data_IF_046100491503
#
_entry.id   IF_046100491503
#
_cell.length_a   1.000
_cell.length_b   1.000
_cell.length_c   1.000
_cell.angle_alpha   90.00
_cell.angle_beta   90.00
_cell.angle_gamma   90.00
#
_symmetry.space_group_name_H-M   'P 1'
#
loop_
_entity.id
_entity.type
_entity.pdbx_description
1 polymer ?
#
# COMPACT_ATOMS: atom_id res chain seq x y z
N UNK A 1 40.76 7.13 17.25
CA UNK A 1 39.34 7.39 17.38
C UNK A 1 38.76 7.33 17.04
N UNK A 2 38.03 5.95 16.53
CA UNK A 2 37.24 5.70 15.60
C UNK A 2 35.56 6.35 16.25
N UNK A 3 34.84 7.05 15.37
CA UNK A 3 33.49 7.92 15.92
C UNK A 3 32.80 6.37 14.93
N UNK A 4 31.76 6.53 15.90
CA UNK A 4 30.74 5.21 15.45
C UNK A 4 29.62 6.40 14.76
N UNK A 5 29.61 5.55 13.40
CA UNK A 5 28.66 5.72 12.23
C UNK A 5 27.53 5.20 12.98
N UNK A 6 26.97 6.10 13.65
CA UNK A 6 25.02 5.44 13.80
C UNK A 6 24.67 5.45 12.71
N UNK A 7 24.52 4.33 12.20
CA UNK A 7 23.44 3.87 11.23
C UNK A 7 22.14 4.25 11.81
N UNK A 8 21.31 5.05 11.16
CA UNK A 8 20.30 5.90 11.41
C UNK A 8 19.68 4.77 10.42
N UNK A 9 18.77 4.04 11.00
CA UNK A 9 17.64 3.54 10.12
C UNK A 9 16.77 4.69 10.51
N UNK A 10 16.89 5.32 9.40
CA UNK A 10 15.46 6.50 9.02
C UNK A 10 14.37 5.38 9.04
N UNK A 11 13.62 5.72 10.47
CA UNK A 11 12.20 5.23 10.37
C UNK A 11 11.64 4.71 8.55
N UNK A 12 11.46 4.15 8.24
CA UNK A 12 10.79 3.87 6.98
C UNK A 12 9.63 4.37 7.02
N UNK A 13 9.40 5.33 6.20
CA UNK A 13 8.27 6.42 5.89
C UNK A 13 7.08 5.59 5.96
N UNK A 14 6.30 5.21 7.69
CA UNK A 14 5.23 4.20 7.21
C UNK A 14 4.49 4.88 5.69
N UNK A 15 3.92 3.86 5.21
CA UNK A 15 3.07 3.72 3.73
C UNK A 15 1.89 4.56 4.15
N UNK A 16 2.66 6.20 3.66
CA UNK A 16 1.64 7.58 3.61
C UNK A 16 0.76 7.14 2.14
N UNK A 17 -0.48 6.51 1.92
CA UNK A 17 -1.36 6.80 1.20
C UNK A 17 -1.24 7.54 0.83
N UNK A 18 -1.18 7.99 -0.47
CA UNK A 18 -1.40 9.57 -1.27
C UNK A 18 -2.69 10.02 -1.00
N UNK A 19 -3.59 8.48 -0.92
CA UNK A 19 -5.16 8.67 -0.66
C UNK A 19 -5.67 8.25 0.02
N UNK A 20 -5.93 9.50 1.17
CA UNK A 20 -6.88 8.43 2.06
C UNK A 20 -7.87 7.47 2.20
N UNK A 21 -8.51 6.20 2.67
CA UNK A 21 -9.14 5.09 3.09
C UNK A 21 -10.87 5.72 2.65
N UNK A 22 -10.85 7.32 3.33
CA UNK A 22 -12.16 8.02 3.37
C UNK A 22 -12.57 8.39 1.53
N UNK A 23 -11.05 8.96 1.22
CA UNK A 23 -11.33 9.66 -0.32
C UNK A 23 -11.07 8.19 -1.37
N UNK A 24 -10.47 7.10 -1.02
CA UNK A 24 -10.68 5.79 -1.84
C UNK A 24 -12.52 5.32 -1.55
N UNK A 25 -12.90 5.58 -0.46
CA UNK A 25 -14.46 5.37 -0.43
C UNK A 25 -15.38 5.67 -1.20
N UNK A 26 -15.35 7.39 -0.73
CA UNK A 26 -16.02 8.07 -1.98
C UNK A 26 -15.57 8.13 -3.38
N UNK A 27 -14.63 7.79 -3.61
CA UNK A 27 -14.55 7.16 -5.56
C UNK A 27 -15.12 5.95 -5.83
N UNK A 28 -15.17 5.11 -4.71
CA UNK A 28 -15.79 3.88 -5.71
C UNK A 28 -17.54 4.22 -5.21
N UNK A 29 -18.12 4.83 -3.52
CA UNK A 29 -19.42 4.91 -3.37
C UNK A 29 -20.02 5.43 -4.78
N UNK A 30 -19.92 6.49 -4.96
CA UNK A 30 -20.23 7.49 -6.32
C UNK A 30 -20.22 6.97 -7.20
N UNK A 31 -19.18 6.19 -7.71
CA UNK A 31 -19.68 5.19 -9.53
C UNK A 31 -20.57 4.51 -9.33
N UNK A 32 -20.62 3.45 -7.73
CA UNK A 32 -21.38 2.43 -7.78
C UNK A 32 -23.04 2.58 -7.28
N UNK A 33 -23.23 4.45 -7.19
CA UNK A 33 -24.50 4.46 -6.72
C UNK A 33 -24.88 5.64 -7.71
N UNK A 34 -24.32 5.99 -8.75
CA UNK A 34 -24.77 7.45 -10.18
C UNK A 34 -24.73 6.29 -11.46
N UNK A 35 -23.79 5.19 -11.04
CA UNK A 35 -23.34 4.58 -12.67
C UNK A 35 -24.51 3.74 -12.41
N UNK A 36 -24.04 2.72 -11.46
CA UNK A 36 -24.37 1.24 -11.14
C UNK A 36 -25.96 1.14 -10.58
N UNK A 37 -26.40 2.42 -10.14
CA UNK A 37 -27.53 2.29 -9.59
C UNK A 37 -27.82 1.45 -7.82
N UNK A 38 -26.81 1.08 -7.45
CA UNK A 38 -26.51 0.04 -6.39
C UNK A 38 -26.61 1.06 -5.63
N UNK A 39 -27.81 0.90 -4.14
CA UNK A 39 -27.92 1.03 -3.01
C UNK A 39 -26.92 0.66 -2.07
N UNK A 40 -25.73 1.72 -2.26
CA UNK A 40 -24.70 1.15 -1.20
C UNK A 40 -24.83 2.26 -0.17
N UNK A 41 -24.69 1.68 0.98
CA UNK A 41 -24.61 2.98 2.31
C UNK A 41 -23.36 2.92 2.38
N UNK A 42 -22.49 4.91 2.06
CA UNK A 42 -21.27 5.21 2.38
C UNK A 42 -20.63 4.72 3.70
N UNK A 43 -21.70 4.77 5.14
CA UNK A 43 -21.08 4.59 6.00
C UNK A 43 -21.13 3.01 6.52
N UNK A 44 -21.13 2.05 5.40
CA UNK A 44 -20.79 1.14 5.75
C UNK A 44 -19.73 -0.06 4.74
N UNK A 45 -19.01 0.99 4.22
CA UNK A 45 -18.09 0.35 3.76
C UNK A 45 -16.62 0.67 4.24
N UNK A 46 -16.27 -0.78 4.58
CA UNK A 46 -14.55 -1.59 4.62
C UNK A 46 -13.89 -1.27 3.37
N UNK A 47 -13.19 -0.13 3.72
CA UNK A 47 -12.13 -0.17 2.59
C UNK A 47 -11.22 -1.22 2.43
N UNK A 48 -11.03 -2.16 1.98
CA UNK A 48 -10.31 -3.32 2.09
C UNK A 48 -8.95 -2.93 1.77
N UNK A 49 -7.49 -3.36 2.45
CA UNK A 49 -6.30 -3.06 1.34
C UNK A 49 -6.27 -3.43 -0.01
N UNK A 50 -5.52 -3.03 -0.69
CA UNK A 50 -5.71 -3.00 -2.19
C UNK A 50 -5.60 -4.66 -2.77
N UNK A 51 -5.88 -4.84 -3.38
CA UNK A 51 -5.20 -6.42 -4.44
C UNK A 51 -3.78 -6.07 -4.65
N UNK A 52 -2.87 -4.77 -4.67
CA UNK A 52 -1.96 -4.97 -4.53
C UNK A 52 -0.66 -4.74 -3.22
N UNK A 53 -0.99 -4.36 -2.11
CA UNK A 53 -0.98 -4.54 -0.86
C UNK A 53 -0.80 -6.02 -0.41
N UNK A 54 -2.03 -6.74 -0.53
CA UNK A 54 -2.76 -7.89 -0.49
C UNK A 54 -1.63 -9.12 -1.39
N UNK A 55 -1.20 -8.88 -2.25
CA UNK A 55 -0.06 -9.26 -3.26
C UNK A 55 1.30 -9.08 -3.19
N UNK A 56 1.41 -7.84 -2.12
CA UNK A 56 2.88 -7.77 -1.42
C UNK A 56 2.93 -8.37 -0.29
N UNK A 57 2.04 -8.25 1.00
CA UNK A 57 1.87 -8.96 1.90
C UNK A 57 2.16 -10.37 1.36
N UNK A 58 1.43 -11.09 0.31
CA UNK A 58 1.70 -12.55 0.64
C UNK A 58 3.16 -12.35 -0.18
N UNK A 59 3.94 -11.77 -1.22
CA UNK A 59 5.55 -11.84 -1.43
C UNK A 59 5.73 -12.13 -0.17
N UNK A 60 5.83 -10.94 0.68
CA UNK A 60 6.65 -10.77 2.12
C UNK A 60 6.83 -12.31 2.57
N UNK A 61 5.63 -12.80 2.50
CA UNK A 61 5.46 -13.82 3.17
C UNK A 61 6.45 -15.31 1.96
N UNK A 62 7.05 -14.94 1.15
CA UNK A 62 7.78 -15.92 0.33
C UNK A 62 9.01 -15.13 0.44
N UNK A 63 9.32 -13.92 0.76
CA UNK A 63 10.50 -13.16 0.62
C UNK A 63 11.74 -13.81 1.27
N UNK A 64 12.33 -15.10 1.63
CA UNK A 64 13.21 -15.54 2.25
C UNK A 64 14.12 -15.56 0.54
N UNK A 65 13.74 -15.19 -0.48
CA UNK A 65 14.40 -15.51 -2.02
C UNK A 65 13.93 -14.45 -2.57
N UNK A 66 13.67 -13.79 -2.92
CA UNK A 66 14.14 -12.15 -3.92
C UNK A 66 15.40 -12.27 -4.40
N UNK A 67 16.55 -12.95 -5.10
CA UNK A 67 17.58 -12.32 -5.96
C UNK A 67 17.78 -10.59 -6.09
N UNK A 68 18.94 -9.75 -5.42
CA UNK A 68 18.56 -8.93 -5.29
C UNK A 68 18.98 -8.66 -7.12
N UNK A 69 17.81 -8.15 -7.87
CA UNK A 69 18.45 -7.54 -9.24
C UNK A 69 19.18 -6.68 -9.44
N UNK A 70 20.26 -6.92 -9.48
CA UNK A 70 21.44 -5.77 -9.92
C UNK A 70 21.26 -5.21 -11.03
N UNK A 71 20.81 -4.16 -11.26
CA UNK A 71 20.43 -3.84 -12.89
C UNK A 71 21.87 -3.19 -13.00
N UNK A 72 23.11 -3.95 -13.11
CA UNK A 72 24.26 -3.60 -13.45
C UNK A 72 24.74 -4.73 -14.61
N UNK A 73 23.57 -4.25 -15.84
CA UNK A 73 24.39 -4.28 -16.85
C UNK A 73 25.19 -3.56 -17.62
N UNK A 74 26.55 -3.35 -17.94
CA UNK A 74 27.13 -2.57 -18.52
C UNK A 74 28.16 -3.57 -19.50
#
# INVERSE_FOLDING_TARGET
>A
MGLPHKGGILPVMGDKDIVSEETIGRLVVDPATYLLKLPIDPDSLEVLGTEYHRIEDRIALIQPLRPTWDCRDE
#
